data_IF_014330277734
#
_entry.id   IF_014330277734
#
_cell.length_a   1.000
_cell.length_b   1.000
_cell.length_c   1.000
_cell.angle_alpha   90.00
_cell.angle_beta   90.00
_cell.angle_gamma   90.00
#
_symmetry.space_group_name_H-M   'P 1'
#
loop_
_entity.id
_entity.type
_entity.pdbx_description
1 polymer ?
#
# COMPACT_ATOMS: atom_id res chain seq x y z
N UNK A 1 -1.15 13.46 -11.30
CA UNK A 1 0.41 13.18 -11.70
C UNK A 1 0.86 14.75 -11.94
N UNK A 2 2.11 14.65 -12.07
CA UNK A 2 2.56 16.25 -11.70
C UNK A 2 2.14 17.69 -12.92
N UNK A 3 2.04 18.75 -12.62
CA UNK A 3 1.63 19.82 -12.95
C UNK A 3 2.66 20.19 -14.11
N UNK A 4 2.29 20.54 -15.25
CA UNK A 4 3.21 21.24 -16.26
C UNK A 4 4.14 22.44 -15.45
N UNK A 5 3.80 23.26 -14.55
CA UNK A 5 4.35 24.43 -14.11
C UNK A 5 5.26 24.08 -12.87
N UNK A 6 5.00 22.14 -12.76
CA UNK A 6 6.21 22.07 -11.19
C UNK A 6 7.56 22.06 -11.80
N UNK A 7 8.21 23.26 -10.85
CA UNK A 7 9.88 23.01 -10.91
C UNK A 7 10.44 22.28 -10.16
N UNK A 8 10.19 21.30 -9.41
CA UNK A 8 10.77 20.60 -8.75
C UNK A 8 9.99 19.43 -8.58
N UNK A 9 10.90 17.81 -8.76
CA UNK A 9 10.66 16.62 -9.56
C UNK A 9 9.67 16.81 -10.26
N UNK A 10 9.91 17.19 -11.93
CA UNK A 10 8.44 17.36 -12.98
C UNK A 10 8.57 15.71 -13.08
N UNK A 11 7.71 14.79 -13.71
CA UNK A 11 7.02 13.75 -14.21
C UNK A 11 6.70 12.93 -13.23
N UNK A 12 7.12 11.56 -13.48
CA UNK A 12 6.36 10.61 -12.95
C UNK A 12 7.08 10.19 -10.95
N UNK A 13 6.36 10.15 -10.41
CA UNK A 13 7.05 10.18 -8.96
C UNK A 13 6.96 8.63 -8.57
N UNK A 14 7.06 7.66 -9.52
CA UNK A 14 6.99 6.31 -9.72
C UNK A 14 5.98 5.88 -8.54
N UNK A 15 6.39 4.86 -7.75
CA UNK A 15 5.21 4.17 -6.57
C UNK A 15 4.38 5.26 -6.01
N UNK A 16 4.65 6.24 -5.85
CA UNK A 16 3.82 7.65 -4.87
C UNK A 16 2.63 7.79 -6.19
N UNK A 17 3.24 7.92 -7.22
CA UNK A 17 1.87 8.42 -8.22
C UNK A 17 1.03 6.71 -8.95
N UNK A 18 1.74 5.60 -8.68
CA UNK A 18 0.91 4.60 -9.03
C UNK A 18 -0.14 4.28 -7.82
N UNK A 19 0.44 4.75 -6.61
CA UNK A 19 0.13 4.31 -5.49
C UNK A 19 -1.70 5.57 -5.34
N UNK A 20 -1.54 6.61 -5.70
CA UNK A 20 -1.97 7.63 -5.93
C UNK A 20 -3.43 7.79 -7.19
N UNK A 21 -3.19 7.06 -8.08
CA UNK A 21 -3.81 6.42 -9.52
C UNK A 21 -4.69 5.63 -8.88
N UNK A 22 -4.33 4.36 -8.61
CA UNK A 22 -5.03 3.44 -7.96
C UNK A 22 -6.35 3.99 -7.11
N UNK A 23 -5.59 4.45 -5.79
CA UNK A 23 -6.69 5.05 -4.82
C UNK A 23 -7.67 6.12 -5.32
N UNK A 24 -7.55 6.70 -6.14
CA UNK A 24 -8.52 7.50 -7.26
C UNK A 24 -9.32 6.99 -7.52
N UNK A 25 -8.98 5.50 -8.55
CA UNK A 25 -9.73 4.77 -9.58
C UNK A 25 -10.73 4.23 -8.05
N UNK A 26 -10.41 3.22 -7.28
CA UNK A 26 -10.94 2.73 -6.10
C UNK A 26 -12.31 3.91 -5.36
N UNK A 27 -11.94 5.40 -5.27
CA UNK A 27 -12.87 5.76 -4.40
C UNK A 27 -13.59 6.09 -5.73
N UNK A 28 -13.50 6.31 -7.09
CA UNK A 28 -14.41 6.45 -7.96
C UNK A 28 -15.22 5.68 -7.98
N UNK A 29 -14.56 4.23 -7.86
CA UNK A 29 -14.89 3.06 -7.62
C UNK A 29 -16.42 3.06 -6.99
N UNK A 30 -15.98 3.34 -5.10
CA UNK A 30 -16.63 3.43 -4.58
C UNK A 30 -18.23 4.32 -4.75
N UNK A 31 -17.80 5.57 -5.19
CA UNK A 31 -18.52 6.34 -4.84
C UNK A 31 -19.41 6.31 -6.12
N UNK A 32 -19.26 5.50 -7.44
CA UNK A 32 -19.83 5.61 -8.59
C UNK A 32 -20.19 7.01 -9.44
N UNK A 33 -18.81 7.87 -9.10
CA UNK A 33 -18.38 8.72 -10.22
C UNK A 33 -17.65 8.50 -11.30
N UNK A 34 -18.05 9.46 -12.36
CA UNK A 34 -17.62 9.95 -13.29
C UNK A 34 -15.93 9.39 -13.64
N UNK A 35 -15.50 8.75 -14.55
CA UNK A 35 -14.22 8.21 -14.86
C UNK A 35 -13.81 9.18 -15.86
N UNK A 36 -12.47 8.45 -16.02
CA UNK A 36 -11.78 9.18 -17.49
C UNK A 36 -11.35 7.86 -18.12
N UNK A 37 -10.92 8.22 -19.32
CA UNK A 37 -10.66 6.76 -20.41
C UNK A 37 -9.85 5.94 -19.91
N UNK A 38 -8.58 6.27 -19.41
CA UNK A 38 -7.56 5.51 -18.26
C UNK A 38 -8.56 4.55 -17.37
N UNK A 39 -9.51 5.06 -16.74
CA UNK A 39 -9.51 4.28 -14.97
C UNK A 39 -11.01 3.77 -16.02
N UNK A 40 -11.93 3.91 -16.92
CA UNK A 40 -12.29 3.03 -18.03
C UNK A 40 -11.60 2.08 -18.13
N UNK A 41 -11.05 1.88 -18.72
CA UNK A 41 -9.97 0.64 -19.21
C UNK A 41 -9.33 -0.02 -17.81
N UNK A 42 -9.01 0.20 -17.50
CA UNK A 42 -8.52 -0.30 -15.77
C UNK A 42 -9.96 -0.81 -15.20
N UNK A 43 -10.68 -0.38 -15.23
CA UNK A 43 -12.22 -0.86 -14.67
C UNK A 43 -12.81 -2.17 -15.65
N UNK A 44 -12.52 -1.91 -16.99
CA UNK A 44 -13.17 -3.26 -18.28
C UNK A 44 -11.99 -4.40 -17.92
N UNK A 45 -10.57 -3.92 -17.69
CA UNK A 45 -9.61 -5.02 -17.38
C UNK A 45 -9.66 -5.92 -15.83
N UNK A 46 -10.23 -4.75 -15.14
CA UNK A 46 -10.28 -5.89 -13.61
C UNK A 46 -11.95 -6.41 -13.55
N UNK A 47 -12.73 -5.74 -14.30
CA UNK A 47 -14.32 -6.61 -14.32
C UNK A 47 -14.37 -7.70 -15.35
N UNK A 48 -13.59 -7.60 -16.74
CA UNK A 48 -13.92 -8.26 -17.61
C UNK A 48 -13.05 -9.21 -18.07
N UNK A 49 -12.19 -9.23 -17.70
CA UNK A 49 -10.18 -10.00 -17.60
C UNK A 49 -10.42 -10.76 -16.16
N UNK A 50 -10.03 -10.26 -15.30
CA UNK A 50 -9.63 -10.93 -14.13
C UNK A 50 -10.84 -11.44 -13.57
N UNK A 51 -12.22 -10.94 -13.81
CA UNK A 51 -13.87 -11.13 -13.28
C UNK A 51 -14.04 -10.84 -11.95
N UNK A 52 -13.38 -10.19 -11.58
CA UNK A 52 -13.76 -9.67 -10.29
C UNK A 52 -14.20 -8.11 -10.42
N UNK A 53 -15.48 -7.87 -9.88
CA UNK A 53 -15.62 -6.63 -9.44
C UNK A 53 -14.79 -5.75 -8.84
N UNK A 54 -13.99 -4.53 -9.11
CA UNK A 54 -13.45 -3.83 -8.33
C UNK A 54 -14.14 -2.88 -6.80
N UNK A 55 -15.40 -2.67 -7.06
CA UNK A 55 -16.18 -2.62 -5.69
C UNK A 55 -16.17 -4.09 -4.54
N UNK A 56 -15.39 -5.03 -4.72
CA UNK A 56 -15.19 -6.32 -3.78
C UNK A 56 -13.77 -6.19 -3.17
N UNK A 57 -13.17 -5.13 -4.05
CA UNK A 57 -11.86 -5.01 -3.28
C UNK A 57 -11.63 -4.59 -1.78
N UNK A 58 -11.40 -5.51 -1.01
CA UNK A 58 -11.54 -4.84 1.01
C UNK A 58 -9.70 -4.37 0.96
N UNK A 59 -8.86 -4.70 0.82
CA UNK A 59 -7.66 -4.37 1.25
C UNK A 59 -7.24 -4.08 -0.61
N UNK A 60 -5.73 -3.52 -0.37
CA UNK A 60 -4.75 -2.97 -1.45
C UNK A 60 -3.71 -3.34 -0.76
N UNK A 61 -2.73 -4.33 -1.10
CA UNK A 61 -1.37 -4.99 -1.15
C UNK A 61 -0.68 -3.97 -1.94
N UNK A 62 0.24 -3.19 -1.54
CA UNK A 62 1.49 -2.65 -2.05
C UNK A 62 2.94 -3.55 -1.52
N UNK A 63 3.71 -3.48 -2.81
CA UNK A 63 5.37 -3.60 -2.79
C UNK A 63 5.81 -2.89 -3.74
N UNK A 64 7.09 -3.03 -3.40
CA UNK A 64 8.38 -2.79 -4.41
C UNK A 64 8.71 -3.35 -5.65
N UNK A 65 8.73 -3.02 -6.56
CA UNK A 65 8.91 -4.51 -7.87
C UNK A 65 10.58 -5.10 -7.45
N UNK A 66 11.50 -4.40 -6.69
CA UNK A 66 12.60 -4.99 -6.08
C UNK A 66 12.76 -5.95 -5.09
N UNK A 67 11.37 -5.96 -4.20
CA UNK A 67 11.13 -6.60 -3.12
C UNK A 67 10.67 -8.01 -3.33
N UNK A 68 11.41 -9.25 -2.80
CA UNK A 68 10.50 -10.64 -2.29
C UNK A 68 9.56 -10.73 -1.66
N UNK A 69 8.91 -11.50 -2.20
CA UNK A 69 8.09 -11.58 -0.70
C UNK A 69 7.92 -13.12 -0.34
N UNK A 70 8.04 -13.47 1.05
CA UNK A 70 7.87 -14.78 2.08
C UNK A 70 6.29 -15.50 1.36
N UNK A 71 6.23 -16.51 1.06
CA UNK A 71 5.23 -17.42 0.50
C UNK A 71 3.76 -17.07 1.65
N UNK A 72 4.42 -16.96 3.09
CA UNK A 72 3.41 -16.83 4.22
C UNK A 72 3.30 -15.26 4.72
N UNK A 73 3.74 -14.51 4.22
CA UNK A 73 3.76 -12.63 4.55
C UNK A 73 2.54 -12.70 4.40
N UNK A 74 2.14 -12.73 3.06
CA UNK A 74 0.39 -11.75 2.68
C UNK A 74 -0.40 -12.31 3.79
N UNK A 75 -0.21 -13.92 3.95
CA UNK A 75 -1.07 -14.09 4.48
C UNK A 75 -1.45 -14.18 6.34
N UNK A 76 -0.02 -13.53 6.74
CA UNK A 76 -0.04 -12.95 8.26
C UNK A 76 -0.25 -11.73 8.28
N UNK A 77 -0.01 -11.10 7.21
CA UNK A 77 -0.55 -9.24 6.78
C UNK A 77 -2.36 -9.31 7.18
N UNK A 78 -3.10 -10.48 6.22
CA UNK A 78 -4.12 -10.31 6.02
C UNK A 78 -5.26 -10.86 7.63
N UNK A 79 -4.32 -11.81 7.90
CA UNK A 79 -4.52 -12.57 9.32
C UNK A 79 -4.45 -11.39 10.29
N UNK A 80 -3.49 -10.44 10.37
CA UNK A 80 -3.85 -9.17 11.24
C UNK A 80 -4.56 -8.26 11.32
N UNK A 81 -4.94 -8.25 9.63
CA UNK A 81 -6.28 -7.45 9.21
C UNK A 81 -7.68 -7.57 9.60
N UNK A 82 -8.12 -9.15 9.74
CA UNK A 82 -8.94 -9.98 9.89
C UNK A 82 -8.93 -9.95 11.54
N UNK A 83 -7.92 -10.19 12.13
CA UNK A 83 -8.07 -10.13 13.29
C UNK A 83 -8.31 -8.96 14.47
N UNK A 84 -8.12 -7.64 14.21
CA UNK A 84 -8.35 -6.14 14.10
C UNK A 84 -8.89 -5.47 13.38
N UNK A 85 -10.41 -4.93 13.20
CA UNK A 85 -11.31 -4.70 12.62
C UNK A 85 -10.65 -3.01 12.49
N UNK A 86 -9.67 -2.73 13.68
CA UNK A 86 -9.88 -1.08 13.68
C UNK A 86 -8.10 -1.15 13.01
N UNK A 87 -7.75 -2.23 12.67
CA UNK A 87 -5.95 -1.77 11.71
C UNK A 87 -6.42 -1.14 10.21
N UNK A 88 -6.29 -0.28 10.26
CA UNK A 88 -6.55 0.39 8.93
C UNK A 88 -5.04 0.49 7.38
N UNK A 89 -3.85 0.21 8.11
CA UNK A 89 -2.89 -0.58 7.63
C UNK A 89 -1.85 -1.83 8.26
N UNK A 90 -1.48 -2.60 7.47
CA UNK A 90 0.04 -3.31 8.28
C UNK A 90 0.70 -2.99 7.28
N UNK A 91 2.19 -2.55 8.33
CA UNK A 91 3.10 -3.16 6.95
C UNK A 91 3.71 -4.61 7.64
N UNK A 92 4.75 -5.17 6.82
CA UNK A 92 5.49 -6.46 6.82
C UNK A 92 7.25 -6.28 7.33
N UNK A 93 8.27 -7.14 8.07
CA UNK A 93 9.08 -6.85 8.14
C UNK A 93 10.00 -6.86 7.09
N UNK A 94 11.30 -6.24 6.82
CA UNK A 94 11.41 -5.91 5.61
C UNK A 94 13.26 -6.37 5.55
N UNK A 95 13.72 -6.87 5.11
CA UNK A 95 15.42 -7.19 5.25
C UNK A 95 16.29 -7.25 3.94
N UNK A 96 17.08 -7.10 4.25
CA UNK A 96 18.60 -6.75 2.78
C UNK A 96 18.18 -8.61 2.42
N UNK A 97 18.28 -8.86 1.03
CA UNK A 97 18.53 -9.91 0.53
C UNK A 97 20.09 -10.35 0.46
N UNK A 98 20.84 -9.06 0.31
CA UNK A 98 22.15 -8.95 -0.08
C UNK A 98 23.09 -8.46 1.43
N UNK A 99 22.74 -8.82 2.70
CA UNK A 99 23.27 -8.15 3.80
C UNK A 99 25.04 -8.43 3.91
N UNK A 100 25.60 -9.41 3.57
CA UNK A 100 26.91 -10.09 3.53
C UNK A 100 27.76 -9.66 2.21
N UNK A 101 27.03 -8.87 0.93
CA UNK A 101 27.92 -8.61 0.20
C UNK A 101 29.35 -7.35 0.39
N UNK A 102 29.03 -6.63 0.63
CA UNK A 102 29.99 -5.04 1.05
C UNK A 102 29.33 -4.75 2.19
N UNK A 103 30.69 -3.84 2.99
CA UNK A 103 30.65 -3.14 4.33
C UNK A 103 29.43 -1.77 4.38
N UNK A 104 29.19 -1.84 2.79
CA UNK A 104 27.67 -0.60 2.59
C UNK A 104 26.47 -1.49 3.43
N UNK A 105 26.67 -2.37 2.48
CA UNK A 105 24.97 -3.78 2.72
C UNK A 105 25.06 -4.03 4.31
N UNK A 106 26.37 -4.48 5.02
CA UNK A 106 26.33 -4.48 6.42
C UNK A 106 26.15 -3.48 7.09
N UNK A 107 26.27 -1.92 6.75
CA UNK A 107 25.87 -0.53 7.67
C UNK A 107 24.42 -1.10 7.35
N UNK A 108 24.00 -0.83 6.40
CA UNK A 108 22.14 -0.93 5.27
C UNK A 108 21.64 -1.96 6.41
N UNK A 109 21.63 -3.10 6.56
CA UNK A 109 21.56 -4.15 7.73
C UNK A 109 20.80 -4.05 8.97
N UNK A 110 21.80 -2.42 9.65
CA UNK A 110 21.49 -2.29 10.84
C UNK A 110 20.52 -0.98 10.97
N UNK A 111 20.75 -0.18 9.84
CA UNK A 111 19.81 0.84 9.19
C UNK A 111 18.17 0.53 9.74
N UNK A 112 18.15 -0.55 8.50
CA UNK A 112 16.74 -1.24 8.44
C UNK A 112 16.55 -1.96 9.63
N UNK A 113 16.96 -2.42 9.97
CA UNK A 113 16.58 -3.32 11.59
C UNK A 113 16.42 -2.24 12.84
N UNK A 114 16.34 -1.21 12.45
CA UNK A 114 16.29 0.02 13.41
C UNK A 114 15.02 0.26 13.08
N UNK A 115 15.05 0.93 12.06
CA UNK A 115 14.19 1.97 11.16
C UNK A 115 12.78 0.97 10.50
N UNK A 116 12.93 -0.25 10.13
CA UNK A 116 11.41 -1.21 9.37
C UNK A 116 11.44 -2.30 10.82
N UNK A 117 11.78 -2.76 11.56
CA UNK A 117 11.89 -3.30 12.49
C UNK A 117 11.45 -3.33 14.02
N UNK A 118 12.74 -2.51 14.76
CA UNK A 118 12.82 -2.21 16.43
C UNK A 118 11.71 -0.90 16.55
N UNK A 119 12.11 -0.04 15.41
CA UNK A 119 10.82 1.21 15.86
C UNK A 119 9.77 0.69 15.62
N UNK A 120 9.07 0.27 14.62
CA UNK A 120 7.61 -0.14 13.89
C UNK A 120 7.40 -1.18 14.92
N UNK A 121 7.87 -2.04 15.63
CA UNK A 121 7.64 -2.72 16.71
C UNK A 121 7.44 -1.72 17.97
N UNK A 122 8.05 -1.13 18.52
CA UNK A 122 7.66 -0.16 19.79
C UNK A 122 6.57 0.57 19.19
N UNK A 123 6.55 1.34 17.98
CA UNK A 123 5.58 2.30 17.71
C UNK A 123 4.23 1.68 17.88
N UNK A 124 4.05 0.15 17.30
CA UNK A 124 2.67 -0.85 17.41
C UNK A 124 2.63 -1.04 18.78
N UNK A 125 3.61 -0.68 19.82
CA UNK A 125 3.24 -1.22 20.89
C UNK A 125 1.93 -0.10 22.01
N UNK A 126 2.59 0.85 21.24
CA UNK A 126 0.90 2.25 21.00
C UNK A 126 -0.02 1.74 20.56
N UNK A 127 -0.62 1.12 20.12
CA UNK A 127 -1.46 0.93 18.99
C UNK A 127 -1.67 1.63 17.98
N UNK A 128 -0.49 2.76 17.39
CA UNK A 128 0.04 3.23 15.79
C UNK A 128 0.92 3.01 15.36
N UNK A 129 1.64 2.77 13.90
CA UNK A 129 2.50 3.31 13.62
C UNK A 129 2.50 4.49 12.72
N UNK A 130 3.77 5.57 13.39
CA UNK A 130 3.80 6.70 12.68
C UNK A 130 3.68 7.01 11.00
N UNK A 131 4.80 5.86 10.81
CA UNK A 131 5.33 6.03 8.83
C UNK A 131 4.85 4.01 8.38
N UNK A 132 4.45 3.76 7.71
CA UNK A 132 4.01 2.49 7.30
C UNK A 132 5.35 2.36 5.73
N UNK A 133 6.35 1.66 6.49
CA UNK A 133 7.05 1.44 5.56
C UNK A 133 6.49 0.85 3.68
N UNK A 134 6.69 1.94 2.63
CA UNK A 134 5.98 1.40 1.18
C UNK A 134 6.34 0.01 1.07
N UNK A 135 7.23 -0.54 1.16
CA UNK A 135 7.91 -1.36 0.43
C UNK A 135 6.98 -3.19 0.54
N UNK A 136 6.84 -3.03 1.76
CA UNK A 136 5.60 -4.05 1.94
C UNK A 136 4.49 -3.52 2.82
N UNK A 137 3.59 -3.22 2.55
CA UNK A 137 2.10 -2.97 3.05
C UNK A 137 0.78 -3.07 2.61
N UNK A 138 0.16 -3.69 3.62
CA UNK A 138 -1.47 -3.71 3.46
C UNK A 138 -2.06 -3.02 4.00
N UNK A 139 -3.18 -1.93 3.23
CA UNK A 139 -3.64 -0.67 3.77
C UNK A 139 -5.30 -1.76 3.33
N UNK A 140 -6.32 -1.17 4.80
CA UNK A 140 -7.62 -1.62 4.54
C UNK A 140 -8.47 -0.15 3.71
N UNK A 141 -9.48 -0.57 2.91
CA UNK A 141 -9.82 0.23 1.89
C UNK A 141 -11.30 0.43 2.46
N UNK A 142 -11.80 -0.25 3.62
CA UNK A 142 -13.21 0.09 3.66
C UNK A 142 -13.32 -0.43 5.29
N UNK A 143 -14.38 -0.02 6.02
CA UNK A 143 -14.73 -0.69 7.27
C UNK A 143 -15.68 -1.84 7.24
N UNK A 144 -15.30 -3.13 8.15
CA UNK A 144 -15.71 -4.34 7.34
C UNK A 144 -17.33 -4.65 7.58
N UNK A 145 -17.92 -3.36 8.77
CA UNK A 145 -18.88 -3.50 9.29
C UNK A 145 -19.99 -2.52 8.15
N UNK A 146 -19.46 -1.42 7.75
CA UNK A 146 -20.34 -0.41 7.35
C UNK A 146 -19.80 -0.12 5.95
N UNK A 147 -18.97 -0.70 5.52
CA UNK A 147 -18.53 -0.54 3.91
C UNK A 147 -18.18 1.16 3.96
N UNK A 148 -17.46 1.55 4.61
CA UNK A 148 -17.49 2.80 4.83
C UNK A 148 -16.08 2.92 4.18
N UNK A 149 -15.89 3.68 3.32
CA UNK A 149 -14.45 3.90 2.33
C UNK A 149 -13.46 4.73 3.67
N UNK A 150 -11.91 4.81 3.63
CA UNK A 150 -11.14 4.79 4.78
C UNK A 150 -10.46 5.89 4.16
N UNK A 151 -9.12 4.96 3.49
CA UNK A 151 -8.17 6.31 2.60
C UNK A 151 -8.51 6.06 1.37
N UNK A 152 -9.60 5.96 0.59
CA UNK A 152 -10.60 6.15 -0.22
C UNK A 152 -11.65 7.19 -0.19
N UNK A 153 -12.01 7.24 1.14
CA UNK A 153 -12.97 8.39 1.27
C UNK A 153 -12.92 10.03 0.52
N UNK A 154 -14.25 10.57 0.03
CA UNK A 154 -14.12 11.94 -0.36
C UNK A 154 -14.89 12.72 1.25
N UNK A 155 -14.95 12.05 2.52
CA UNK A 155 -14.98 12.34 3.61
C UNK A 155 -13.48 12.83 4.37
N UNK A 156 -12.90 13.77 4.24
CA UNK A 156 -11.91 13.93 5.72
C UNK A 156 -12.38 14.19 6.82
#
# INVERSE_FOLDING_TARGET
MGKPTERSRPGNRGKRDSQMLLMNFLNKVHFNSPMNPLELEMYHQIKNMIGVNPSFYEYLFMVDADTTVDPLSVNRLISAMIHDKKLLGVCGETKLANAKQSLITIMQVYEYFLSHHMAKAFESLFGSVMCLPGCFTLYRLRTPDTHKPLLISNQL
#
